data_IF_060556797775
#
_entry.id   IF_060556797775
#
_cell.length_a   1.000
_cell.length_b   1.000
_cell.length_c   1.000
_cell.angle_alpha   90.00
_cell.angle_beta   90.00
_cell.angle_gamma   90.00
#
_symmetry.space_group_name_H-M   'P 1'
#
loop_
_entity.id
_entity.type
_entity.pdbx_description
1 polymer ?
#
# COMPACT_ATOMS: atom_id res chain seq x y z
N UNK A 1 3.29 47.73 -9.43
CA UNK A 1 3.18 46.40 -9.68
C UNK A 1 2.69 45.32 -8.59
N UNK A 2 1.40 45.58 -7.84
CA UNK A 2 1.72 44.15 -7.07
C UNK A 2 1.52 43.13 -7.97
N UNK A 3 2.18 42.53 -7.35
CA UNK A 3 2.56 40.44 -7.66
C UNK A 3 1.80 40.28 -6.50
N UNK A 4 0.37 40.00 -7.27
CA UNK A 4 -0.54 39.19 -5.91
C UNK A 4 -0.19 37.50 -6.49
N UNK A 5 0.51 37.50 -5.23
CA UNK A 5 1.07 35.78 -4.67
C UNK A 5 -0.41 34.87 -4.84
N UNK A 6 -0.80 34.63 -5.72
CA UNK A 6 -2.00 33.40 -5.76
C UNK A 6 -0.78 31.76 -5.47
N UNK A 7 -0.44 32.17 -4.01
CA UNK A 7 -0.13 30.80 -3.44
C UNK A 7 -1.04 30.14 -3.06
N UNK A 8 -1.93 28.90 -3.64
CA UNK A 8 -3.07 28.11 -2.97
C UNK A 8 -2.45 27.65 -2.64
N UNK A 9 -2.68 27.55 -1.32
CA UNK A 9 -2.41 26.65 0.04
C UNK A 9 -2.23 25.04 -0.24
N UNK A 10 -1.29 24.80 -1.19
CA UNK A 10 -1.47 23.38 -1.92
C UNK A 10 -0.55 22.42 -0.12
N UNK A 11 -0.13 23.27 0.40
CA UNK A 11 0.72 22.43 1.71
C UNK A 11 -0.45 21.64 2.71
N UNK A 12 -0.85 21.38 2.48
CA UNK A 12 -1.71 20.51 3.44
C UNK A 12 -2.58 19.30 2.61
N UNK A 13 -1.99 19.61 1.14
CA UNK A 13 -2.90 18.08 0.22
C UNK A 13 -1.41 17.04 0.05
N UNK A 14 -0.27 16.77 0.81
CA UNK A 14 0.30 15.69 0.46
C UNK A 14 -0.16 14.59 1.55
N UNK A 15 0.03 15.06 2.82
CA UNK A 15 -0.57 14.26 3.43
C UNK A 15 -1.61 13.26 3.08
N UNK A 16 -2.76 14.12 2.37
CA UNK A 16 -3.74 13.14 1.92
C UNK A 16 -3.88 12.81 0.58
N UNK A 17 -2.18 12.96 -0.29
CA UNK A 17 -2.34 12.27 -1.77
C UNK A 17 -2.18 10.58 -1.06
N UNK A 18 -1.10 10.13 0.33
CA UNK A 18 -1.12 8.74 0.76
C UNK A 18 -2.52 8.19 1.58
N UNK A 19 -3.36 9.24 1.89
CA UNK A 19 -4.33 8.73 2.02
C UNK A 19 -5.67 8.20 0.71
N UNK A 20 -5.75 9.56 -0.29
CA UNK A 20 -6.07 9.69 -1.39
C UNK A 20 -6.15 8.02 -2.14
N UNK A 21 -4.47 7.77 -1.85
CA UNK A 21 -4.33 6.24 -2.99
C UNK A 21 -4.92 5.14 -2.03
N UNK A 22 -4.75 5.53 -0.50
CA UNK A 22 -5.25 4.31 -0.12
C UNK A 22 -6.91 3.78 -0.13
N UNK A 23 -8.02 5.26 -0.05
CA UNK A 23 -9.08 4.84 -0.36
C UNK A 23 -9.35 4.81 -2.01
N UNK A 24 -9.01 4.93 -2.53
CA UNK A 24 -9.45 4.99 -4.26
C UNK A 24 -8.92 3.70 -4.58
N UNK A 25 -7.20 3.35 -4.76
CA UNK A 25 -7.03 2.16 -5.05
C UNK A 25 -7.00 0.93 -3.99
N UNK A 26 -8.03 1.37 -3.03
CA UNK A 26 -8.11 0.16 -2.27
C UNK A 26 -9.79 0.19 -2.10
N UNK A 27 -10.68 0.66 -1.24
CA UNK A 27 -12.09 0.21 -0.94
C UNK A 27 -12.84 1.14 -1.87
N UNK A 28 -12.70 2.01 -2.61
CA UNK A 28 -13.56 2.40 -3.73
C UNK A 28 -13.31 1.63 -5.09
N UNK A 29 -12.42 1.60 -5.23
CA UNK A 29 -11.92 0.06 -6.45
C UNK A 29 -12.55 -1.31 -6.10
N UNK A 30 -12.44 -1.32 -5.32
CA UNK A 30 -12.59 -3.20 -4.92
C UNK A 30 -14.29 -2.92 -4.38
N UNK A 31 -15.08 -2.35 -3.37
CA UNK A 31 -16.52 -2.21 -2.73
C UNK A 31 -16.82 -1.49 -4.49
N UNK A 32 -16.81 -0.24 -5.09
CA UNK A 32 -17.32 0.35 -6.46
C UNK A 32 -17.50 -1.15 -7.43
N UNK A 33 -16.12 -1.92 -7.89
CA UNK A 33 -16.66 -2.77 -8.71
C UNK A 33 -17.43 -3.67 -8.31
N UNK A 34 -17.19 -4.50 -6.82
CA UNK A 34 -18.25 -5.60 -6.25
C UNK A 34 -19.70 -4.95 -6.29
N UNK A 35 -20.13 -3.65 -6.35
CA UNK A 35 -21.38 -2.94 -5.77
C UNK A 35 -21.90 -2.69 -7.52
N UNK A 36 -20.95 -2.61 -8.51
CA UNK A 36 -21.82 -2.53 -10.26
C UNK A 36 -22.22 -3.79 -10.41
N UNK A 37 -21.36 -5.04 -9.87
CA UNK A 37 -21.80 -6.58 -10.87
C UNK A 37 -22.82 -6.85 -9.51
N UNK A 38 -23.17 -6.49 -8.21
CA UNK A 38 -23.89 -7.27 -7.13
C UNK A 38 -24.71 -6.63 -6.81
N UNK A 39 -25.05 -5.44 -6.67
CA UNK A 39 -25.97 -4.22 -6.34
C UNK A 39 -25.86 -3.87 -4.61
N UNK A 40 -24.91 -4.79 -3.90
CA UNK A 40 -24.37 -4.34 -2.63
C UNK A 40 -23.10 -4.04 -2.54
N UNK A 41 -23.09 -4.29 -1.54
CA UNK A 41 -21.35 -4.24 -0.58
C UNK A 41 -21.29 -4.95 0.63
N UNK A 42 -20.35 -6.14 0.96
CA UNK A 42 -20.50 -6.93 1.59
C UNK A 42 -18.67 -6.75 2.45
N UNK A 43 -18.86 -7.11 3.58
CA UNK A 43 -17.64 -7.35 4.67
C UNK A 43 -16.65 -7.61 4.39
N UNK A 44 -16.46 -8.70 3.00
CA UNK A 44 -15.13 -9.42 2.61
C UNK A 44 -14.96 -8.14 1.57
N UNK A 45 -15.86 -7.58 0.94
CA UNK A 45 -15.21 -6.35 0.05
C UNK A 45 -14.60 -5.25 0.55
N UNK A 46 -14.94 -4.73 1.47
CA UNK A 46 -14.37 -3.93 2.25
C UNK A 46 -13.36 -4.12 3.10
N UNK A 47 -13.46 -5.51 3.20
CA UNK A 47 -11.52 -5.75 4.17
C UNK A 47 -10.38 -6.16 2.96
N UNK A 48 -10.72 -6.67 1.65
CA UNK A 48 -9.93 -6.82 0.32
C UNK A 48 -9.79 -5.60 -0.12
N UNK A 49 -10.65 -4.89 0.38
CA UNK A 49 -10.29 -3.26 -0.21
C UNK A 49 -9.70 -2.16 0.33
N UNK A 50 -9.33 -2.76 1.83
CA UNK A 50 -8.13 -2.16 2.93
C UNK A 50 -6.68 -2.92 2.73
N UNK A 51 -7.08 -4.39 2.22
CA UNK A 51 -5.69 -4.97 1.96
C UNK A 51 -5.43 -3.97 0.64
N UNK A 52 -5.84 -4.24 -0.40
CA UNK A 52 -5.52 -3.61 -1.64
C UNK A 52 -5.17 -1.61 -1.18
N UNK A 53 -5.47 -1.37 -0.81
CA UNK A 53 -5.32 -0.40 -0.47
C UNK A 53 -3.86 0.41 0.35
N UNK A 54 -3.73 -0.75 1.25
CA UNK A 54 -2.75 -0.97 2.04
C UNK A 54 -1.03 -1.19 1.22
N UNK A 55 -1.51 -2.30 0.52
CA UNK A 55 -0.53 -2.48 -0.74
C UNK A 55 -0.10 -1.75 -1.40
N UNK A 56 -1.02 -0.76 -2.04
CA UNK A 56 -0.63 0.53 -2.76
C UNK A 56 -0.10 1.47 -2.43
N UNK A 57 -0.64 1.35 -0.83
CA UNK A 57 0.74 2.82 -0.16
C UNK A 57 2.17 2.20 -0.02
N UNK A 58 2.21 1.03 0.01
CA UNK A 58 3.70 0.90 0.21
C UNK A 58 4.15 1.41 -1.25
N UNK A 59 3.72 1.06 -2.23
CA UNK A 59 4.44 2.03 -3.11
C UNK A 59 4.73 3.29 -3.15
N UNK A 60 3.90 4.35 -2.34
CA UNK A 60 3.98 5.42 -2.11
C UNK A 60 5.29 5.54 -0.92
N UNK A 61 5.00 4.70 -0.34
CA UNK A 61 6.10 4.59 0.83
C UNK A 61 7.62 4.83 0.53
N UNK A 62 7.54 3.62 -0.38
CA UNK A 62 9.23 3.70 -1.31
C UNK A 62 9.59 5.33 -1.94
N UNK A 63 8.54 5.49 -2.63
CA UNK A 63 8.62 6.93 -3.73
C UNK A 63 8.77 8.23 -2.81
N UNK A 64 8.35 8.56 -1.59
CA UNK A 64 8.59 9.12 -0.49
C UNK A 64 9.81 9.24 0.00
N UNK A 65 10.26 8.10 0.48
CA UNK A 65 11.49 8.07 0.91
C UNK A 65 12.81 8.44 -0.20
N UNK A 66 12.64 7.89 -1.50
CA UNK A 66 13.27 8.71 -2.51
C UNK A 66 13.33 9.67 -2.63
N UNK A 67 12.65 10.18 -2.76
CA UNK A 67 12.47 11.87 -3.03
C UNK A 67 12.01 12.63 -2.26
N UNK A 68 12.64 12.25 -0.93
CA UNK A 68 12.68 13.29 0.37
C UNK A 68 13.16 14.13 -0.03
N UNK A 69 14.13 14.12 -0.37
CA UNK A 69 15.42 15.53 -0.49
C UNK A 69 14.77 16.38 -1.79
N UNK A 70 14.38 15.72 -2.66
CA UNK A 70 13.47 16.71 -4.06
C UNK A 70 12.30 16.86 -3.25
N UNK A 71 11.48 16.75 -2.80
CA UNK A 71 9.83 17.09 -2.47
C UNK A 71 10.68 17.97 -1.33
N UNK A 72 11.56 17.87 -0.67
CA UNK A 72 11.89 18.86 0.56
C UNK A 72 12.42 20.09 -0.06
N UNK A 73 12.98 20.29 -0.96
CA UNK A 73 14.16 21.38 -2.39
C UNK A 73 12.59 22.54 -2.79
N UNK A 74 11.47 21.53 -3.20
CA UNK A 74 10.61 22.40 -3.85
C UNK A 74 8.72 22.75 -3.01
N UNK A 75 9.38 22.19 -1.84
CA UNK A 75 8.49 22.46 -0.40
C UNK A 75 7.00 21.87 -0.08
N UNK A 76 6.72 20.61 -0.83
CA UNK A 76 6.20 19.21 -0.54
C UNK A 76 6.33 18.75 0.46
N UNK A 77 5.17 18.93 1.26
CA UNK A 77 4.81 17.67 2.83
C UNK A 77 4.79 16.43 2.28
N UNK A 78 5.37 15.28 2.30
CA UNK A 78 5.32 14.21 1.86
C UNK A 78 5.60 13.93 3.62
N UNK A 79 4.81 12.42 3.97
CA UNK A 79 4.91 11.68 4.97
C UNK A 79 6.72 11.83 5.70
N UNK A 80 7.65 11.70 4.50
CA UNK A 80 8.71 11.55 4.45
C UNK A 80 9.56 12.24 5.02
N UNK A 81 9.05 13.73 4.54
CA UNK A 81 9.53 14.93 4.42
C UNK A 81 9.21 15.65 6.00
N UNK A 82 7.98 15.39 6.51
CA UNK A 82 6.73 16.03 7.54
C UNK A 82 7.39 14.95 8.85
N UNK A 83 7.20 13.79 8.15
CA UNK A 83 7.83 12.97 9.71
C UNK A 83 9.09 11.91 9.75
N UNK A 84 9.94 11.91 8.75
CA UNK A 84 10.86 11.77 8.34
C UNK A 84 11.30 9.92 8.14
N UNK A 85 12.02 9.54 7.45
CA UNK A 85 11.91 8.72 6.21
C UNK A 85 12.09 7.05 7.42
N UNK A 86 12.23 7.15 8.92
CA UNK A 86 12.80 6.44 9.67
C UNK A 86 10.81 5.83 9.92
N UNK A 87 9.78 6.83 10.43
CA UNK A 87 8.54 6.77 10.03
C UNK A 87 7.95 6.09 9.09
N UNK A 88 8.20 6.55 8.01
CA UNK A 88 7.65 5.58 6.56
C UNK A 88 8.24 4.36 6.35
N UNK A 89 9.62 4.04 7.09
CA UNK A 89 9.95 2.57 6.97
C UNK A 89 9.47 1.99 7.99
N UNK A 90 8.86 2.27 9.26
CA UNK A 90 7.89 1.47 10.24
C UNK A 90 6.30 1.33 9.96
N UNK A 91 6.00 2.71 8.79
CA UNK A 91 4.72 2.31 7.89
C UNK A 91 4.85 1.65 7.20
N UNK A 92 5.96 1.19 6.06
CA UNK A 92 6.09 0.38 5.60
C UNK A 92 5.69 -0.81 5.81
N UNK A 93 6.27 -1.32 7.00
CA UNK A 93 6.27 -2.77 8.01
C UNK A 93 4.96 -2.96 8.52
N UNK A 94 4.42 -2.24 8.86
CA UNK A 94 3.08 -2.09 9.37
C UNK A 94 2.28 -2.67 8.10
N UNK A 95 1.99 -1.84 6.94
CA UNK A 95 0.99 -1.56 6.25
C UNK A 95 0.88 -3.66 5.72
N UNK A 96 2.41 -4.23 5.50
CA UNK A 96 2.29 -5.61 5.33
C UNK A 96 1.94 -6.30 7.23
N UNK A 97 2.07 -5.80 7.86
CA UNK A 97 1.55 -6.58 9.08
C UNK A 97 -0.09 -7.00 9.15
N UNK A 98 -0.46 -5.80 9.07
CA UNK A 98 -2.03 -4.99 8.76
C UNK A 98 -2.43 -6.06 7.40
N UNK A 99 -1.95 -6.57 6.67
CA UNK A 99 -2.46 -6.94 5.36
C UNK A 99 -2.64 -8.59 5.71
N UNK A 100 -1.45 -8.95 5.92
CA UNK A 100 -1.29 -10.45 6.50
C UNK A 100 -2.70 -10.50 7.77
N UNK A 101 -3.26 -9.73 8.61
CA UNK A 101 -4.13 -10.03 9.71
C UNK A 101 -5.29 -10.15 9.29
N UNK A 102 -5.51 -8.81 8.44
CA UNK A 102 -6.65 -8.72 7.58
C UNK A 102 -6.99 -10.32 6.52
N UNK A 103 -5.82 -11.15 5.95
CA UNK A 103 -6.18 -11.90 5.34
C UNK A 103 -6.28 -13.36 6.03
N UNK A 104 -5.42 -13.36 7.51
CA UNK A 104 -5.64 -14.49 8.47
C UNK A 104 -7.34 -13.94 9.10
N UNK A 105 -7.92 -13.21 9.18
CA UNK A 105 -9.10 -12.81 8.96
C UNK A 105 -10.29 -13.03 8.30
N UNK A 106 -9.70 -13.00 6.86
CA UNK A 106 -10.59 -13.42 5.71
C UNK A 106 -11.04 -14.79 5.59
N UNK A 107 -9.62 -15.66 6.46
CA UNK A 107 -9.64 -17.34 5.80
C UNK A 107 -10.16 -17.70 7.45
N UNK A 108 -10.18 -17.76 8.36
CA UNK A 108 -10.40 -18.20 9.35
C UNK A 108 -11.70 -17.49 10.06
N UNK A 109 -12.57 -16.59 9.91
CA UNK A 109 -13.61 -16.01 10.60
C UNK A 109 -14.66 -16.21 9.37
N UNK A 110 -14.13 -15.51 8.10
CA UNK A 110 -15.64 -15.03 7.32
C UNK A 110 -15.09 -16.71 6.74
N UNK A 111 -14.50 -17.47 6.53
CA UNK A 111 -14.14 -18.63 5.60
C UNK A 111 -14.13 -18.43 4.02
N UNK A 112 -13.91 -17.03 3.51
CA UNK A 112 -13.68 -16.45 2.52
C UNK A 112 -13.07 -17.15 1.31
N UNK A 113 -11.74 -17.26 2.45
CA UNK A 113 -10.48 -17.48 1.13
C UNK A 113 -10.48 -19.12 1.42
N UNK A 114 -9.85 -20.18 0.71
CA UNK A 114 -9.61 -21.38 0.68
C UNK A 114 -8.27 -21.40 1.65
N UNK A 115 -8.26 -22.34 2.55
CA UNK A 115 -7.13 -22.17 3.44
C UNK A 115 -5.97 -23.56 3.10
N UNK A 116 -5.82 -23.97 2.11
CA UNK A 116 -4.87 -24.73 1.36
C UNK A 116 -4.25 -23.55 0.34
N UNK A 117 -4.78 -22.57 -0.15
CA UNK A 117 -3.91 -21.57 -1.11
C UNK A 117 -4.10 -20.12 -0.45
N UNK A 118 -4.41 -20.05 1.28
CA UNK A 118 -4.10 -19.12 2.19
C UNK A 118 -2.51 -19.67 2.40
N UNK A 119 -2.29 -21.36 2.90
CA UNK A 119 -1.00 -21.78 3.44
C UNK A 119 0.19 -21.28 2.59
N UNK A 120 -0.33 -22.18 1.12
CA UNK A 120 0.42 -21.68 -0.10
C UNK A 120 1.07 -19.97 -0.47
N UNK A 121 0.01 -19.29 -0.41
CA UNK A 121 0.17 -17.42 -0.42
C UNK A 121 1.25 -17.08 0.87
N UNK A 122 1.00 -18.04 1.95
CA UNK A 122 2.02 -17.57 3.40
C UNK A 122 3.34 -17.84 2.79
N UNK A 123 3.54 -19.43 2.44
CA UNK A 123 4.98 -19.71 1.77
C UNK A 123 5.85 -19.01 0.88
N UNK A 124 4.98 -18.48 -0.01
CA UNK A 124 5.65 -17.46 -1.30
C UNK A 124 5.62 -15.78 -0.98
N UNK A 125 4.72 -15.37 -0.27
CA UNK A 125 5.08 -14.29 0.04
C UNK A 125 5.92 -13.92 1.23
N UNK A 126 5.56 -14.39 2.15
CA UNK A 126 5.94 -14.00 3.61
C UNK A 126 7.90 -14.14 3.66
N UNK A 127 8.84 -14.79 2.93
CA UNK A 127 9.63 -15.03 2.82
C UNK A 127 10.35 -13.67 1.56
N UNK A 128 9.85 -13.50 0.44
CA UNK A 128 9.70 -11.91 -0.40
C UNK A 128 9.35 -10.82 0.70
N UNK A 129 8.28 -10.59 1.67
CA UNK A 129 8.09 -9.69 2.21
C UNK A 129 8.96 -9.45 3.32
N UNK A 130 9.30 -10.68 4.14
CA UNK A 130 10.57 -10.28 4.76
C UNK A 130 11.55 -9.56 4.05
N UNK A 131 12.44 -10.10 3.13
CA UNK A 131 13.08 -9.06 2.20
C UNK A 131 13.16 -8.11 1.63
N UNK A 132 11.95 -7.72 1.63
CA UNK A 132 11.76 -6.18 0.97
C UNK A 132 11.61 -5.35 2.36
N UNK A 133 11.40 -5.84 3.44
CA UNK A 133 11.40 -5.37 4.54
C UNK A 133 13.21 -4.77 4.81
N UNK A 134 13.57 -5.99 5.09
CA UNK A 134 15.27 -5.88 5.08
C UNK A 134 16.08 -5.00 3.79
N UNK A 135 15.25 -4.93 2.95
CA UNK A 135 16.05 -3.79 1.58
C UNK A 135 15.54 -2.44 2.00
N UNK A 136 14.51 -2.41 2.37
CA UNK A 136 13.93 -1.17 3.09
C UNK A 136 15.02 -0.33 4.33
N UNK A 137 15.47 -1.30 5.01
CA UNK A 137 16.48 -0.47 5.81
C UNK A 137 17.98 -0.37 5.42
N UNK A 138 18.51 -1.21 4.10
CA UNK A 138 19.97 -1.34 3.87
C UNK A 138 19.89 -0.70 2.71
N UNK A 139 19.26 -0.27 1.72
CA UNK A 139 19.52 0.43 0.78
C UNK A 139 19.79 2.16 1.09
N UNK A 140 20.56 1.74 -0.10
CA UNK A 140 20.80 3.65 -0.01
C UNK A 140 19.88 4.25 -1.29
N UNK A 141 19.65 5.34 -1.83
CA UNK A 141 18.44 6.20 -2.12
C UNK A 141 18.72 5.60 -3.61
N UNK A 142 19.68 5.32 -4.15
CA UNK A 142 20.37 5.01 -5.60
C UNK A 142 19.68 3.53 -5.97
N UNK A 143 19.41 3.08 -4.96
CA UNK A 143 18.84 1.49 -5.11
C UNK A 143 17.42 1.19 -5.19
N UNK A 144 16.37 2.67 -4.40
CA UNK A 144 15.27 2.38 -4.00
C UNK A 144 14.28 2.18 -5.29
N UNK A 145 14.83 2.13 -6.75
CA UNK A 145 14.37 2.01 -7.91
C UNK A 145 14.31 0.32 -8.20
N UNK A 146 15.05 -0.25 -7.46
CA UNK A 146 14.94 -1.48 -7.68
C UNK A 146 14.02 -2.14 -6.78
N UNK A 147 13.90 -1.50 -5.74
CA UNK A 147 12.90 -2.12 -4.47
C UNK A 147 11.83 -1.69 -5.25
N UNK A 148 11.50 -0.55 -5.50
CA UNK A 148 10.03 -0.15 -6.14
C UNK A 148 9.41 -1.56 -6.88
N UNK A 149 10.57 -1.79 -7.40
CA UNK A 149 10.11 -2.70 -8.47
C UNK A 149 9.81 -3.90 -8.22
N UNK A 150 10.73 -4.51 -6.48
CA UNK A 150 10.76 -5.74 -6.58
C UNK A 150 9.11 -5.76 -5.89
N UNK A 151 8.71 -4.58 -4.89
CA UNK A 151 7.34 -4.29 -4.52
C UNK A 151 6.29 -4.44 -5.83
N UNK A 152 6.65 -3.88 -6.16
CA UNK A 152 5.10 -4.24 -7.53
C UNK A 152 4.82 -5.50 -7.69
N UNK A 153 6.29 -6.03 -7.76
CA UNK A 153 6.26 -7.34 -8.41
C UNK A 153 6.09 -8.38 -7.15
N UNK A 154 5.94 -7.94 -6.26
CA UNK A 154 5.08 -8.72 -4.91
C UNK A 154 4.01 -8.91 -4.51
N UNK A 155 3.06 -6.97 -5.03
CA UNK A 155 1.91 -7.17 -5.41
C UNK A 155 1.08 -7.75 -6.39
N UNK A 156 1.62 -7.96 -7.44
CA UNK A 156 1.03 -8.98 -8.16
C UNK A 156 0.85 -9.91 -7.89
N UNK A 157 2.16 -10.93 -7.64
CA UNK A 157 2.02 -12.30 -7.00
C UNK A 157 0.91 -12.35 -5.80
N UNK A 158 0.96 -11.65 -4.92
CA UNK A 158 -0.09 -11.76 -3.76
C UNK A 158 -1.42 -11.54 -4.02
N UNK A 159 -1.45 -10.19 -5.26
CA UNK A 159 -2.84 -10.21 -5.81
C UNK A 159 -3.45 -11.66 -6.31
N UNK A 160 -2.66 -12.29 -7.58
CA UNK A 160 -2.93 -13.38 -7.99
C UNK A 160 -2.73 -14.36 -7.24
N UNK A 161 -2.29 -14.73 -5.95
CA UNK A 161 -2.54 -15.71 -5.19
C UNK A 161 -3.76 -15.61 -4.63
N UNK A 162 -3.94 -14.08 -3.68
CA UNK A 162 -5.65 -13.83 -3.46
C UNK A 162 -6.85 -14.08 -3.83
N UNK A 163 -6.62 -13.55 -5.72
CA UNK A 163 -7.64 -14.36 -6.50
C UNK A 163 -7.73 -15.74 -6.60
N UNK A 164 -6.62 -15.87 -6.64
CA UNK A 164 -6.93 -17.76 -6.52
C UNK A 164 -7.41 -18.22 -5.43
N UNK A 165 -7.57 -18.04 -4.13
CA UNK A 165 -7.76 -18.30 -2.77
C UNK A 165 -9.39 -17.80 -2.73
N UNK A 166 -10.20 -16.97 -3.40
CA UNK A 166 -11.20 -16.81 -4.03
C UNK A 166 -12.13 -17.88 -5.22
N UNK A 167 -11.23 -18.49 -5.93
CA UNK A 167 -11.75 -18.84 -7.27
C UNK A 167 -11.60 -20.46 -6.98
N UNK A 168 -11.02 -21.08 -5.45
CA UNK A 168 -11.25 -22.59 -5.65
C UNK A 168 -11.33 -22.70 -4.34
#
# INVERSE_FOLDING_TARGET
>A
RRHTRYIGDWSSDVCSSDLFVFIFFGPIAVCGTFFLQLGYVSIESIISGIIMGCLSVTLLCINNIRDVETDRNVGKRTIAVRFGVMFVKFLFISLFVVCYILLAYLTFNLSFLNINVFFLSLIITVPLCIKLNFDVFKLKLHSLNRLLSNVSVFIIIFSLLFILSILI
#
